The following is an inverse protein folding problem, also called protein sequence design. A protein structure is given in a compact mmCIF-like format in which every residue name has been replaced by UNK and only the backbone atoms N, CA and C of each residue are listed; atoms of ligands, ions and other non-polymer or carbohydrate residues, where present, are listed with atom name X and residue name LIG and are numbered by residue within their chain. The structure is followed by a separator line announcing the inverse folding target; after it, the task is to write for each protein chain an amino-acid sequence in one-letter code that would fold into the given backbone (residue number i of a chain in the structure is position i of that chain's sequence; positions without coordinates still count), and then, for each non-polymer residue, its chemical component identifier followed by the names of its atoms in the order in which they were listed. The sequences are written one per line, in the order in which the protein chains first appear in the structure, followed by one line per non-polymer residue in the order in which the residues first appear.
data_IF_025533017854
#
_entry.id   IF_025533017854
#
_cell.length_a   1.000
_cell.length_b   1.000
_cell.length_c   1.000
_cell.angle_alpha   90.00
_cell.angle_beta   90.00
_cell.angle_gamma   90.00
#
_symmetry.space_group_name_H-M   'P 1'
#
loop_
_entity.id
_entity.type
_entity.pdbx_description
1 polymer ?
#
# COMPACT_ATOMS: atom_id res chain seq x y z
N UNK A 1 -12.00 -26.61 -7.72
CA UNK A 1 -12.78 -26.17 -7.46
C UNK A 1 -13.29 -24.35 -7.26
N UNK A 2 -13.26 -23.81 -8.09
CA UNK A 2 -12.94 -22.33 -7.74
C UNK A 2 -13.69 -21.81 -6.91
N UNK A 3 -13.45 -20.80 -5.75
CA UNK A 3 -14.49 -20.21 -4.82
C UNK A 3 -14.47 -18.82 -5.93
N UNK A 4 -15.78 -18.28 -5.41
CA UNK A 4 -16.27 -16.99 -6.43
C UNK A 4 -15.48 -15.95 -6.23
N UNK A 5 -15.25 -15.02 -7.11
CA UNK A 5 -14.41 -14.18 -7.21
C UNK A 5 -15.29 -12.82 -6.48
N UNK A 6 -14.79 -12.59 -4.89
CA UNK A 6 -15.30 -12.12 -4.19
C UNK A 6 -14.80 -10.80 -5.15
N UNK A 7 -16.13 -9.90 -5.05
CA UNK A 7 -16.02 -8.19 -5.64
C UNK A 7 -14.84 -7.65 -5.35
N UNK A 8 -13.71 -7.28 -6.03
CA UNK A 8 -12.74 -6.14 -5.42
C UNK A 8 -13.10 -5.60 -3.95
N UNK A 9 -12.74 -6.11 -2.72
CA UNK A 9 -13.53 -5.66 -1.82
C UNK A 9 -12.09 -4.50 -1.39
N UNK A 10 -13.08 -3.74 -0.81
CA UNK A 10 -12.13 -2.51 -0.33
C UNK A 10 -11.12 -2.85 0.57
N UNK A 11 -11.09 -3.86 0.93
CA UNK A 11 -9.76 -5.02 1.30
C UNK A 11 -8.73 -5.39 0.21
N UNK A 12 -9.17 -5.68 -0.96
CA UNK A 12 -8.42 -5.79 -1.34
C UNK A 12 -7.49 -4.90 -2.01
N UNK A 13 -8.53 -4.09 -2.10
CA UNK A 13 -7.67 -2.80 -3.13
C UNK A 13 -6.66 -2.14 -1.89
N UNK A 14 -7.04 -2.10 -0.30
CA UNK A 14 -6.13 -1.77 0.38
C UNK A 14 -4.91 -2.51 0.55
N UNK A 15 -4.94 -4.00 0.92
CA UNK A 15 -4.01 -4.89 0.45
C UNK A 15 -2.90 -4.65 -1.25
N UNK A 16 -3.60 -4.34 -2.39
CA UNK A 16 -2.53 -3.84 -3.47
C UNK A 16 -2.39 -2.76 -3.32
N UNK A 17 -3.17 -1.48 -2.68
CA UNK A 17 -2.07 -0.34 -2.47
C UNK A 17 -0.85 -0.42 -1.49
N UNK A 18 -0.97 -1.44 -0.47
CA UNK A 18 0.16 -1.54 0.68
C UNK A 18 1.51 -2.47 -0.35
N UNK A 19 0.90 -3.54 -1.00
CA UNK A 19 1.92 -4.18 -2.09
C UNK A 19 2.91 -3.43 -2.93
N UNK A 20 1.86 -2.25 -3.70
CA UNK A 20 2.54 -0.85 -4.86
C UNK A 20 3.56 -0.58 -3.73
N UNK A 21 2.80 0.57 -2.54
CA UNK A 21 3.77 1.35 -1.51
C UNK A 21 4.74 0.78 -0.87
N UNK A 22 5.10 -0.90 -1.03
CA UNK A 22 6.32 -1.51 -0.28
C UNK A 22 7.26 -2.06 -1.39
N UNK A 23 6.85 -1.83 -2.66
CA UNK A 23 7.89 -2.27 -3.60
C UNK A 23 8.50 -0.65 -3.68
N UNK A 24 7.58 0.07 -3.92
CA UNK A 24 8.49 1.64 -3.97
C UNK A 24 8.99 1.81 -3.20
N UNK A 25 9.19 1.52 -1.80
CA UNK A 25 9.96 1.66 -0.68
C UNK A 25 11.07 0.71 -0.70
N UNK A 26 10.58 -0.38 -0.72
CA UNK A 26 12.12 -1.54 -1.29
C UNK A 26 13.27 -0.99 -2.23
N UNK A 27 12.22 -0.54 -3.48
CA UNK A 27 13.26 -0.27 -4.45
C UNK A 27 13.70 1.06 -4.71
N UNK A 28 13.49 2.20 -3.81
CA UNK A 28 13.57 3.26 -3.88
C UNK A 28 14.57 3.82 -2.22
N UNK A 29 14.43 2.67 -1.51
CA UNK A 29 15.02 3.21 -0.25
C UNK A 29 14.22 4.15 0.53
N UNK A 30 14.98 4.84 1.15
CA UNK A 30 14.13 5.99 2.33
C UNK A 30 13.53 7.32 1.42
N UNK A 31 12.29 6.95 1.36
CA UNK A 31 11.76 7.79 0.60
C UNK A 31 10.45 8.52 2.07
N UNK A 32 10.08 9.75 1.40
CA UNK A 32 9.38 10.87 2.87
C UNK A 32 8.06 10.30 2.48
N UNK A 33 6.64 10.62 3.53
CA UNK A 33 5.33 10.11 3.19
C UNK A 33 4.95 10.92 1.95
N UNK A 34 5.45 12.01 1.62
CA UNK A 34 4.63 12.87 0.63
C UNK A 34 5.39 12.69 -0.71
N UNK A 35 6.73 11.77 -0.67
CA UNK A 35 7.64 11.37 -2.01
C UNK A 35 6.52 10.00 -2.32
N UNK A 36 6.09 8.75 -1.54
CA UNK A 36 5.54 8.00 -1.81
C UNK A 36 4.53 8.13 -1.89
N UNK A 37 3.40 9.35 -1.73
CA UNK A 37 2.45 9.66 -2.34
C UNK A 37 2.07 9.99 -3.58
N UNK A 38 3.33 10.77 -3.99
CA UNK A 38 3.81 11.13 -5.46
C UNK A 38 3.97 10.27 -6.27
N UNK A 39 5.00 9.35 -6.14
CA UNK A 39 5.47 8.37 -6.88
C UNK A 39 4.20 6.91 -7.14
N UNK A 40 3.55 7.00 -6.26
CA UNK A 40 2.83 6.02 -6.05
C UNK A 40 1.27 6.41 -6.77
N UNK A 41 1.33 7.26 -7.00
CA UNK A 41 0.01 8.21 -7.63
C UNK A 41 -1.38 8.10 -6.58
N UNK A 42 -1.29 7.67 -5.66
CA UNK A 42 -1.94 7.08 -4.37
C UNK A 42 -2.45 8.85 -3.89
N UNK A 43 -3.42 8.92 -3.22
CA UNK A 43 -3.42 10.31 -2.38
C UNK A 43 -3.13 9.83 -0.73
N UNK A 44 -2.62 10.95 -0.10
CA UNK A 44 -1.92 11.35 1.39
C UNK A 44 -2.92 10.39 2.02
N UNK A 45 -4.60 10.03 2.42
CA UNK A 45 -4.63 9.28 3.02
C UNK A 45 -4.70 7.80 3.01
N UNK A 46 -4.13 7.82 1.72
CA UNK A 46 -4.53 6.31 1.50
C UNK A 46 -3.39 5.57 1.75
N UNK A 47 -1.80 6.75 1.13
CA UNK A 47 -0.74 6.52 1.62
C UNK A 47 -0.16 5.99 3.18
N UNK A 48 -1.21 6.77 4.20
CA UNK A 48 -0.38 7.25 5.74
C UNK A 48 -1.52 6.17 5.82
N UNK A 49 -2.59 5.41 5.39
CA UNK A 49 -3.12 4.09 6.07
C UNK A 49 -2.33 3.50 5.95
N UNK A 50 -1.70 3.17 4.38
CA UNK A 50 -1.01 1.66 3.88
C UNK A 50 0.50 1.59 4.73
N UNK A 51 0.86 2.52 5.18
CA UNK A 51 2.33 3.00 5.68
C UNK A 51 1.99 2.44 7.39
N UNK A 52 0.62 3.38 7.71
CA UNK A 52 0.37 2.64 9.88
C UNK A 52 0.53 1.10 9.60
N UNK A 53 -0.10 0.48 8.58
CA UNK A 53 -0.96 -0.72 8.73
C UNK A 53 0.58 -1.84 8.28
N UNK A 54 1.70 -1.50 7.35
CA UNK A 54 2.83 -1.67 7.36
C UNK A 54 3.82 -1.57 8.47
N UNK A 55 3.87 -0.32 9.20
CA UNK A 55 5.02 -0.25 10.37
C UNK A 55 4.06 -0.78 11.52
N UNK A 56 2.49 -1.24 11.85
CA UNK A 56 2.19 -2.35 12.45
C UNK A 56 2.77 -3.56 12.71
N UNK A 57 2.50 -3.67 10.88
CA UNK A 57 3.25 -5.52 10.60
C UNK A 57 4.87 -5.58 11.15
N UNK A 58 5.42 -4.27 10.73
CA UNK A 58 7.06 -4.40 11.41
C UNK A 58 7.44 -4.79 9.61
N UNK A 59 6.86 -3.92 8.68
CA UNK A 59 7.72 -4.30 7.74
C UNK A 59 8.61 -3.25 6.93
N UNK A 60 8.20 -1.95 7.61
CA UNK A 60 8.76 -1.06 7.10
C UNK A 60 9.18 0.05 8.72
#
# INVERSE_FOLDING_TARGET
MTGPGTPAGPQLIRAMNEQLVLGLIRRAGTLSRADVARMSGLSKPTVSLALTNMERAGLV
#
